data_IF_041730842078
#
_entry.id   IF_041730842078
#
_cell.length_a   1.000
_cell.length_b   1.000
_cell.length_c   1.000
_cell.angle_alpha   90.00
_cell.angle_beta   90.00
_cell.angle_gamma   90.00
#
_symmetry.space_group_name_H-M   'P 1'
#
loop_
_entity.id
_entity.type
_entity.pdbx_description
1 polymer ?
#
# COMPACT_ATOMS: atom_id res chain seq x y z
N UNK A 1 -8.49 -20.20 14.03
CA UNK A 1 -6.83 -19.62 14.14
C UNK A 1 -6.72 -21.16 15.99
N UNK A 2 -6.27 -22.37 14.91
CA UNK A 2 -5.81 -22.95 16.18
C UNK A 2 -3.95 -23.15 16.29
N UNK A 3 -3.77 -21.30 15.99
CA UNK A 3 -2.12 -21.61 16.11
C UNK A 3 -2.16 -20.08 15.34
N UNK A 4 -2.29 -18.82 16.45
CA UNK A 4 -1.87 -17.28 16.20
C UNK A 4 -0.78 -17.07 15.52
N UNK A 5 0.26 -17.94 15.27
CA UNK A 5 1.34 -17.78 14.93
C UNK A 5 1.69 -17.37 13.26
N UNK A 6 0.77 -17.93 12.66
CA UNK A 6 1.01 -18.11 11.30
C UNK A 6 -0.90 -17.77 10.36
N UNK A 7 -0.81 -16.86 9.50
CA UNK A 7 -2.14 -16.45 9.01
C UNK A 7 -1.53 -16.43 7.17
N UNK A 8 -2.61 -17.26 6.69
CA UNK A 8 -2.84 -16.84 5.39
C UNK A 8 -3.83 -16.55 5.08
N UNK A 9 -3.85 -15.68 3.90
CA UNK A 9 -5.36 -14.47 3.70
C UNK A 9 -4.79 -14.50 2.17
N UNK A 10 -6.24 -15.04 1.25
CA UNK A 10 -6.29 -14.91 0.16
C UNK A 10 -7.66 -14.28 -0.21
N UNK A 11 -7.54 -13.11 -1.32
CA UNK A 11 -8.60 -12.36 -1.95
C UNK A 11 -8.78 -12.59 -3.23
N UNK A 12 -10.09 -12.38 -4.00
CA UNK A 12 -10.17 -11.59 -5.06
C UNK A 12 -11.37 -10.80 -5.41
N UNK A 13 -10.88 -10.10 -6.36
CA UNK A 13 -12.30 -8.93 -6.77
C UNK A 13 -12.32 -8.64 -8.79
N UNK A 14 -13.15 -9.29 -8.92
CA UNK A 14 -13.89 -9.07 -10.22
C UNK A 14 -14.62 -7.76 -10.27
N UNK A 15 -14.25 -6.56 -11.11
CA UNK A 15 -15.35 -5.92 -11.92
C UNK A 15 -15.92 -6.07 -13.26
N UNK A 16 -16.73 -6.06 -13.20
CA UNK A 16 -17.51 -5.86 -14.74
C UNK A 16 -17.61 -4.93 -15.25
N UNK A 17 -17.91 -4.10 -14.62
CA UNK A 17 -17.91 -2.25 -15.21
C UNK A 17 -16.69 -1.74 -15.50
N UNK A 18 -15.59 -1.89 -14.92
CA UNK A 18 -14.24 -1.31 -15.03
C UNK A 18 -13.79 -2.45 -15.82
N UNK A 19 -14.25 -3.64 -16.07
CA UNK A 19 -13.10 -4.59 -16.38
C UNK A 19 -11.85 -4.81 -15.92
N UNK A 20 -12.22 -4.76 -14.52
CA UNK A 20 -10.72 -4.66 -13.59
C UNK A 20 -10.40 -5.93 -12.89
N UNK A 21 -9.79 -6.73 -12.62
CA UNK A 21 -9.39 -8.09 -11.93
C UNK A 21 -8.25 -7.61 -10.48
N UNK A 22 -8.46 -8.21 -9.57
CA UNK A 22 -7.57 -7.91 -8.32
C UNK A 22 -6.87 -9.47 -7.80
N UNK A 23 -6.06 -9.57 -7.66
CA UNK A 23 -5.41 -10.92 -7.04
C UNK A 23 -4.72 -10.66 -6.14
N UNK A 24 -4.69 -10.94 -4.39
CA UNK A 24 -3.79 -10.97 -3.36
C UNK A 24 -3.83 -12.05 -2.22
N UNK A 25 -2.63 -12.77 -2.48
CA UNK A 25 -2.32 -13.34 -1.65
C UNK A 25 -1.15 -12.79 -0.50
N UNK A 26 -1.57 -12.95 0.76
CA UNK A 26 -0.85 -12.60 2.35
C UNK A 26 -0.38 -13.85 2.97
N UNK A 27 1.03 -14.22 3.45
CA UNK A 27 1.40 -15.00 4.60
C UNK A 27 2.09 -13.95 5.54
N UNK A 28 1.70 -14.07 7.07
CA UNK A 28 2.11 -13.81 8.26
C UNK A 28 2.13 -14.79 8.98
N UNK A 29 3.78 -14.71 9.70
CA UNK A 29 4.59 -15.16 10.38
C UNK A 29 4.87 -14.25 11.73
N UNK A 30 4.13 -14.88 12.67
CA UNK A 30 3.92 -13.73 13.86
C UNK A 30 4.51 -14.33 15.09
N UNK A 31 5.08 -15.64 14.63
CA UNK A 31 5.61 -16.90 16.06
C UNK A 31 6.62 -15.49 16.57
N UNK A 32 7.07 -14.94 16.19
CA UNK A 32 8.38 -14.52 17.20
C UNK A 32 8.03 -12.94 17.10
N UNK A 33 8.82 -12.19 18.17
CA UNK A 33 9.19 -10.51 18.06
C UNK A 33 8.95 -9.82 16.73
N UNK A 34 9.24 -10.33 16.19
CA UNK A 34 9.42 -9.78 14.66
C UNK A 34 8.32 -10.36 13.97
N UNK A 35 7.34 -9.70 13.62
CA UNK A 35 5.80 -10.56 12.36
C UNK A 35 7.13 -9.97 10.99
N UNK A 36 6.86 -11.44 10.53
CA UNK A 36 7.23 -11.15 9.11
C UNK A 36 5.87 -11.30 8.00
N UNK A 37 5.59 -10.23 6.77
CA UNK A 37 4.88 -10.65 6.30
C UNK A 37 5.07 -10.58 5.15
N UNK A 38 4.53 -11.61 4.23
CA UNK A 38 4.95 -11.39 2.43
C UNK A 38 3.40 -11.11 2.06
N UNK A 39 3.29 -10.06 0.53
CA UNK A 39 2.13 -9.95 0.36
C UNK A 39 2.45 -9.93 -1.59
N UNK A 40 1.46 -11.00 -1.77
CA UNK A 40 1.78 -10.82 -3.52
C UNK A 40 0.56 -10.42 -4.02
N UNK A 41 0.39 -9.07 -4.83
CA UNK A 41 -0.75 -8.62 -5.25
C UNK A 41 -0.78 -8.45 -6.58
N UNK A 42 -1.91 -8.72 -7.66
CA UNK A 42 -1.89 -8.30 -8.84
C UNK A 42 -3.14 -7.54 -9.13
N UNK A 43 -2.71 -6.90 -10.32
CA UNK A 43 -3.98 -5.73 -10.67
C UNK A 43 -4.51 -5.83 -12.13
N UNK A 44 -5.39 -5.84 -12.38
CA UNK A 44 -5.32 -5.88 -14.31
C UNK A 44 -6.28 -4.67 -14.01
N UNK A 45 -5.91 -3.51 -15.64
CA UNK A 45 -7.56 -2.74 -15.38
C UNK A 45 -7.39 -2.27 -16.73
N UNK A 46 -8.12 -1.86 -17.49
CA UNK A 46 -8.70 -1.57 -18.51
C UNK A 46 -9.02 -0.38 -18.36
N UNK A 47 -7.99 0.78 -19.29
CA UNK A 47 -8.39 2.04 -19.44
C UNK A 47 -9.07 2.56 -20.93
N UNK A 48 -9.56 3.38 -21.18
CA UNK A 48 -9.61 3.61 -22.46
C UNK A 48 -9.02 5.83 -22.44
N UNK A 49 -8.20 5.54 -23.35
CA UNK A 49 -7.60 7.25 -23.41
C UNK A 49 -7.87 7.61 -25.32
N UNK A 50 -8.70 8.68 -25.23
CA UNK A 50 -9.24 8.77 -26.56
C UNK A 50 -9.94 7.38 -26.87
N UNK A 51 -9.30 7.29 -28.61
CA UNK A 51 -10.17 6.27 -29.27
C UNK A 51 -9.78 5.03 -28.46
N UNK A 52 -8.41 4.62 -28.10
CA UNK A 52 -7.91 3.51 -27.56
C UNK A 52 -8.00 2.99 -26.73
N UNK A 53 -7.76 1.71 -26.28
CA UNK A 53 -8.10 0.68 -25.51
C UNK A 53 -6.82 0.30 -24.71
N UNK A 54 -6.18 0.68 -23.96
CA UNK A 54 -5.20 0.16 -22.68
C UNK A 54 -5.76 -1.08 -21.45
N UNK A 55 -4.52 -1.60 -21.78
CA UNK A 55 -4.53 -3.00 -20.56
C UNK A 55 -3.17 -2.74 -20.08
N UNK A 56 -3.54 -2.06 -18.18
CA UNK A 56 -2.25 -2.27 -17.35
C UNK A 56 -2.17 -3.47 -16.40
N UNK A 57 -1.68 -4.27 -16.43
CA UNK A 57 -1.04 -4.74 -15.63
C UNK A 57 -0.23 -4.75 -14.15
N UNK A 58 -0.11 -4.50 -13.44
CA UNK A 58 0.48 -4.54 -12.14
C UNK A 58 0.54 -5.25 -11.29
N UNK A 59 1.96 -5.85 -11.19
CA UNK A 59 2.16 -6.95 -10.19
C UNK A 59 2.63 -6.49 -9.26
N UNK A 60 2.93 -6.66 -8.31
CA UNK A 60 3.39 -5.98 -6.13
C UNK A 60 3.84 -7.45 -5.52
N UNK A 61 5.05 -7.13 -5.06
CA UNK A 61 5.55 -7.82 -4.18
C UNK A 61 5.73 -7.36 -2.96
N UNK A 62 5.36 -7.54 -1.92
CA UNK A 62 5.67 -6.41 -0.47
C UNK A 62 6.45 -7.49 0.60
N UNK A 63 7.82 -7.15 1.16
CA UNK A 63 8.02 -7.85 2.85
C UNK A 63 8.16 -6.92 3.73
N UNK A 64 7.26 -7.09 4.33
CA UNK A 64 7.23 -6.30 5.66
C UNK A 64 7.04 -7.16 6.80
N UNK A 65 8.14 -6.55 7.38
CA UNK A 65 8.83 -6.57 9.18
C UNK A 65 8.29 -5.45 9.89
N UNK A 66 7.68 -5.97 10.73
CA UNK A 66 7.05 -4.90 11.87
C UNK A 66 8.10 -5.76 13.13
N UNK A 67 8.31 -4.49 14.01
CA UNK A 67 9.17 -4.76 15.03
C UNK A 67 8.26 -4.28 16.40
N UNK A 68 7.71 -4.56 17.07
CA UNK A 68 7.23 -4.23 18.51
C UNK A 68 8.35 -3.66 19.24
N UNK A 69 8.20 -2.36 19.69
CA UNK A 69 9.67 -1.98 20.62
C UNK A 69 8.94 -2.42 22.07
N UNK A 70 7.53 -2.23 22.43
CA UNK A 70 6.65 -2.10 23.31
C UNK A 70 4.90 -2.37 23.00
N UNK A 71 3.95 -1.91 23.92
CA UNK A 71 2.82 -2.54 23.70
C UNK A 71 2.03 -1.16 22.68
N UNK A 72 2.90 -0.17 22.93
CA UNK A 72 2.31 1.31 22.35
C UNK A 72 3.31 1.90 21.11
N UNK A 73 4.25 1.42 20.20
CA UNK A 73 5.41 1.78 19.42
C UNK A 73 5.78 0.41 18.95
N UNK A 74 5.89 0.46 17.53
CA UNK A 74 6.38 -0.22 16.60
C UNK A 74 7.22 0.10 15.44
N UNK A 75 7.80 -0.37 14.81
CA UNK A 75 8.50 0.21 13.48
C UNK A 75 8.20 -0.98 12.76
N UNK A 76 8.27 -0.41 11.01
CA UNK A 76 7.62 -1.40 10.73
C UNK A 76 8.54 -1.12 8.78
N UNK A 77 9.44 -1.77 8.71
CA UNK A 77 9.80 -1.88 7.47
C UNK A 77 9.18 -2.77 6.06
N UNK A 78 8.55 -1.83 5.27
CA UNK A 78 8.33 -2.81 3.85
C UNK A 78 9.22 -2.69 2.75
N UNK A 79 9.53 -3.49 2.40
CA UNK A 79 10.57 -3.41 0.67
C UNK A 79 9.24 -3.87 -0.26
N UNK A 80 9.46 -3.16 -1.15
CA UNK A 80 8.03 -3.36 -2.46
C UNK A 80 9.18 -3.77 -3.57
N UNK A 81 8.60 -4.74 -4.45
CA UNK A 81 9.11 -4.73 -6.06
C UNK A 81 7.68 -4.73 -6.53
N UNK A 82 7.49 -4.07 -7.72
CA UNK A 82 6.90 -3.71 -8.68
C UNK A 82 7.20 -3.70 -10.40
N UNK A 83 6.31 -4.48 -10.92
CA UNK A 83 6.30 -4.48 -12.12
C UNK A 83 5.32 -4.39 -13.39
N UNK A 84 5.10 -3.69 -13.80
CA UNK A 84 4.08 -3.29 -14.86
C UNK A 84 4.26 -3.34 -16.20
N UNK A 85 3.35 -3.25 -16.67
CA UNK A 85 3.69 -3.79 -17.97
C UNK A 85 2.09 -3.27 -18.69
N UNK A 86 1.99 -2.52 -19.68
CA UNK A 86 0.75 -1.75 -20.59
C UNK A 86 0.71 -1.98 -22.22
N UNK A 87 -0.14 -2.52 -21.93
CA UNK A 87 -0.56 -3.29 -23.57
C UNK A 87 -1.43 -2.51 -24.04
N UNK A 88 -1.21 -2.29 -25.26
CA UNK A 88 -2.14 -1.58 -25.98
C UNK A 88 -3.28 -2.18 -26.46
N UNK A 89 -4.35 -2.38 -26.84
CA UNK A 89 -5.06 -3.22 -26.94
C UNK A 89 -5.63 -3.06 -28.47
N UNK A 90 -5.26 -3.74 -29.40
CA UNK A 90 -5.52 -3.58 -31.03
C UNK A 90 -6.78 -3.25 -31.27
N UNK A 91 -6.89 -2.06 -31.96
CA UNK A 91 -8.04 -1.92 -33.01
C UNK A 91 -7.61 -1.73 -34.66
N UNK A 92 -6.08 -1.43 -34.89
CA UNK A 92 -5.57 -1.51 -36.10
C UNK A 92 -4.56 -1.87 -36.04
N UNK A 93 -4.17 -2.30 -37.20
CA UNK A 93 -2.94 -3.25 -37.82
C UNK A 93 -1.51 -1.87 -37.28
N UNK A 94 -1.55 -1.08 -36.75
CA UNK A 94 -0.74 0.20 -36.11
C UNK A 94 -0.43 -0.45 -35.00
N UNK A 95 -1.65 -0.51 -33.76
CA UNK A 95 -1.86 -0.81 -32.34
C UNK A 95 -1.25 -2.33 -32.02
N UNK A 96 -1.27 -3.20 -33.17
CA UNK A 96 -0.61 -4.75 -33.20
C UNK A 96 0.60 -4.22 -33.08
N UNK A 97 1.49 -3.59 -33.91
CA UNK A 97 2.85 -3.23 -34.17
C UNK A 97 3.68 -2.82 -32.80
N UNK A 98 3.06 -2.42 -31.84
CA UNK A 98 3.36 -1.64 -31.01
C UNK A 98 3.79 -2.79 -29.82
N UNK A 99 4.95 -2.79 -29.31
CA UNK A 99 5.51 -2.99 -28.34
C UNK A 99 4.98 -2.63 -27.03
N UNK A 100 5.06 -3.84 -25.83
CA UNK A 100 4.42 -3.66 -24.80
C UNK A 100 5.63 -2.83 -23.93
N UNK A 101 5.16 -1.91 -23.00
CA UNK A 101 6.08 -0.68 -21.70
C UNK A 101 5.66 -1.59 -20.92
N UNK A 102 6.90 -1.74 -19.94
CA UNK A 102 7.14 -2.63 -19.13
C UNK A 102 8.00 -1.85 -18.06
N UNK A 103 7.61 -1.54 -16.74
CA UNK A 103 8.43 -0.97 -15.92
C UNK A 103 8.08 -1.63 -14.52
N UNK A 104 9.20 -1.36 -14.03
CA UNK A 104 10.06 -2.24 -12.98
C UNK A 104 10.43 -1.36 -12.31
N UNK A 105 9.71 -1.59 -10.45
CA UNK A 105 10.57 -0.31 -9.21
C UNK A 105 11.01 -1.01 -8.31
N UNK A 106 11.28 -0.69 -7.62
CA UNK A 106 11.80 -1.22 -5.83
C UNK A 106 12.07 -0.21 -5.47
N UNK A 107 11.47 -0.40 -3.87
CA UNK A 107 10.75 0.77 -3.05
C UNK A 107 11.52 0.29 -1.64
N UNK A 108 11.25 1.14 -0.65
CA UNK A 108 11.70 0.73 0.51
C UNK A 108 10.72 1.82 1.34
N UNK A 109 10.42 1.08 2.38
CA UNK A 109 9.37 2.16 3.11
C UNK A 109 9.67 1.98 4.81
N UNK A 110 9.69 3.41 5.28
CA UNK A 110 9.80 3.06 6.87
C UNK A 110 8.88 3.74 7.82
N UNK A 111 8.47 2.92 8.45
CA UNK A 111 7.00 3.57 9.43
C UNK A 111 7.43 3.02 10.85
N UNK A 112 7.70 4.57 11.57
CA UNK A 112 7.02 4.51 12.84
C UNK A 112 5.84 4.69 13.41
N UNK A 113 5.25 3.72 14.53
CA UNK A 113 4.01 3.94 14.97
C UNK A 113 4.02 3.76 16.71
N UNK A 114 3.28 4.88 17.11
CA UNK A 114 2.81 4.84 18.21
C UNK A 114 1.22 4.84 18.43
N UNK A 115 0.79 4.05 18.86
CA UNK A 115 -1.06 3.49 19.45
C UNK A 115 -1.46 3.68 20.85
N UNK A 116 -1.68 4.33 21.29
CA UNK A 116 -2.12 4.57 23.10
C UNK A 116 -3.54 4.24 22.89
N UNK A 117 -4.38 4.32 21.89
CA UNK A 117 -5.98 4.30 21.51
C UNK A 117 -6.11 3.26 22.19
N UNK A 118 -7.39 3.23 23.35
CA UNK A 118 -8.09 2.28 23.68
C UNK A 118 -9.28 2.77 23.65
N UNK A 119 -9.86 1.28 23.15
CA UNK A 119 -11.49 1.18 22.17
C UNK A 119 -12.55 1.49 24.36
N UNK A 120 -13.46 2.29 24.07
CA UNK A 120 -14.05 2.41 24.89
C UNK A 120 -15.29 2.11 25.19
N UNK A 121 -15.99 2.15 23.98
CA UNK A 121 -17.21 0.92 23.71
C UNK A 121 -17.31 0.92 21.99
N UNK A 122 -17.92 0.12 22.01
CA UNK A 122 -18.10 0.78 19.91
C UNK A 122 -18.03 1.75 19.43
N UNK A 123 -16.83 1.80 18.86
CA UNK A 123 -16.90 2.78 18.08
C UNK A 123 -16.98 4.75 18.80
N UNK A 124 -15.79 4.08 20.02
CA UNK A 124 -15.45 5.41 21.19
C UNK A 124 -14.47 4.88 21.27
N UNK A 125 -13.33 6.01 20.64
CA UNK A 125 -12.23 5.61 21.15
C UNK A 125 -11.61 6.56 21.75
N UNK A 126 -10.00 6.56 22.96
CA UNK A 126 -9.58 7.31 23.71
C UNK A 126 -8.25 6.94 23.08
N UNK A 127 -7.24 7.90 23.34
CA UNK A 127 -5.84 8.07 22.93
C UNK A 127 -5.33 8.65 21.76
N UNK A 128 -4.20 8.35 21.85
CA UNK A 128 -3.27 9.03 20.51
C UNK A 128 -2.81 8.01 19.74
N UNK A 129 -2.89 8.47 18.52
CA UNK A 129 -1.99 7.51 17.88
C UNK A 129 -1.78 8.47 16.29
N UNK A 130 -0.02 7.94 16.35
CA UNK A 130 0.73 9.04 15.54
C UNK A 130 1.57 8.13 14.73
N UNK A 131 1.45 8.38 13.19
CA UNK A 131 2.18 7.86 12.03
C UNK A 131 3.55 8.50 11.94
N UNK A 132 4.70 7.96 11.42
CA UNK A 132 5.02 8.91 10.57
C UNK A 132 6.05 7.98 9.99
N UNK A 133 6.71 8.35 8.43
CA UNK A 133 6.55 7.68 7.76
C UNK A 133 7.44 7.99 6.62
N UNK A 134 8.77 7.37 5.74
CA UNK A 134 9.15 7.42 5.02
C UNK A 134 9.56 6.80 3.43
N UNK A 135 9.29 6.94 2.77
CA UNK A 135 9.20 5.95 1.42
C UNK A 135 10.23 6.35 0.30
N UNK A 136 11.12 5.55 -0.06
CA UNK A 136 11.69 5.60 -1.42
C UNK A 136 11.53 5.06 -2.33
N UNK A 137 11.01 5.22 -4.03
CA UNK A 137 10.90 4.41 -4.78
C UNK A 137 11.47 4.25 -6.09
N UNK A 138 12.36 3.59 -6.81
CA UNK A 138 13.28 3.43 -7.99
C UNK A 138 13.09 2.77 -8.44
N UNK A 139 13.09 3.71 -10.29
CA UNK A 139 12.40 2.89 -11.13
C UNK A 139 13.74 2.10 -11.86
N UNK A 140 13.30 1.06 -11.55
CA UNK A 140 15.07 -0.25 -12.01
C UNK A 140 15.40 0.07 -13.60
N UNK A 141 14.43 0.48 -14.43
CA UNK A 141 14.11 0.79 -16.14
C UNK A 141 15.70 2.23 -16.32
N UNK A 142 15.94 1.99 -17.62
CA UNK A 142 17.00 3.08 -18.29
C UNK A 142 16.79 3.94 -18.29
N UNK A 143 15.58 4.54 -17.56
CA UNK A 143 14.86 5.63 -16.89
C UNK A 143 15.45 6.15 -15.92
N UNK A 144 16.30 6.79 -14.84
CA UNK A 144 16.93 6.46 -13.63
C UNK A 144 15.89 7.56 -12.75
N UNK A 145 14.69 6.93 -12.88
CA UNK A 145 13.66 8.15 -12.07
C UNK A 145 13.43 7.42 -10.72
N UNK A 146 13.32 8.23 -9.63
CA UNK A 146 13.07 8.06 -8.42
C UNK A 146 11.84 9.01 -7.25
N UNK A 147 11.18 8.53 -6.58
CA UNK A 147 10.43 8.89 -6.03
C UNK A 147 10.60 8.99 -4.35
N UNK A 148 10.60 10.09 -3.91
CA UNK A 148 10.55 9.72 -2.25
C UNK A 148 9.38 10.76 -2.00
N UNK A 149 8.63 9.86 -1.45
CA UNK A 149 7.11 10.22 0.25
C UNK A 149 8.08 10.62 1.30
N UNK A 150 7.47 11.82 1.96
CA UNK A 150 7.42 11.69 3.42
C UNK A 150 6.69 12.05 4.23
N UNK A 151 5.75 11.55 5.25
CA UNK A 151 4.38 11.94 5.69
C UNK A 151 4.60 11.68 7.48
N UNK A 152 2.79 12.52 7.66
CA UNK A 152 2.70 11.75 8.89
C UNK A 152 0.85 11.78 9.54
N UNK A 153 0.62 11.24 10.13
CA UNK A 153 -0.94 11.03 10.52
C UNK A 153 -1.21 10.97 11.97
N UNK A 154 -1.28 11.67 12.80
CA UNK A 154 -1.43 12.01 13.85
C UNK A 154 -3.49 12.13 14.05
N UNK A 155 -3.55 11.36 15.03
CA UNK A 155 -4.83 11.23 15.74
C UNK A 155 -4.94 11.09 17.01
N UNK A 156 -5.97 12.11 17.89
CA UNK A 156 -6.48 12.22 18.95
C UNK A 156 -7.55 11.99 19.66
N UNK A 157 -8.33 11.02 20.43
CA UNK A 157 -9.05 11.35 20.38
C UNK A 157 -9.39 11.47 22.07
N UNK A 158 -10.05 12.36 22.84
CA UNK A 158 -10.35 12.71 24.22
C UNK A 158 -11.98 12.40 24.38
N UNK A 159 -12.43 11.93 25.55
CA UNK A 159 -13.95 11.79 26.00
C UNK A 159 -14.08 13.22 26.68
N UNK A 160 -14.80 13.70 26.29
CA UNK A 160 -15.34 15.06 26.53
C UNK A 160 -16.69 14.70 27.39
N UNK A 161 -17.72 14.27 27.20
CA UNK A 161 -18.45 13.52 28.21
C UNK A 161 -19.07 12.38 28.23
N UNK A 162 -19.95 12.00 28.83
CA UNK A 162 -20.48 10.35 29.35
C UNK A 162 -20.27 9.46 27.90
N UNK A 163 -21.09 10.32 26.80
CA UNK A 163 -20.81 9.19 25.48
C UNK A 163 -19.92 9.99 24.16
N UNK A 164 -20.06 11.07 24.71
CA UNK A 164 -19.56 11.99 23.94
C UNK A 164 -17.95 12.11 23.62
N UNK A 165 -17.22 12.00 22.50
CA UNK A 165 -15.74 11.41 22.10
C UNK A 165 -15.84 12.57 21.52
N UNK A 166 -14.35 13.31 21.60
CA UNK A 166 -13.69 14.59 20.67
C UNK A 166 -12.61 13.86 19.57
N UNK A 167 -12.75 13.64 18.64
CA UNK A 167 -11.59 12.44 17.45
C UNK A 167 -10.71 14.37 16.49
N UNK A 168 -9.90 14.13 16.34
CA UNK A 168 -9.11 15.37 15.93
C UNK A 168 -7.88 14.46 15.20
N UNK A 169 -7.91 14.80 13.71
CA UNK A 169 -6.84 14.22 13.00
C UNK A 169 -6.42 15.27 12.49
N UNK A 170 -4.79 15.45 12.22
CA UNK A 170 -3.89 15.92 11.47
C UNK A 170 -2.58 14.94 10.79
N UNK A 171 -2.97 15.15 8.80
CA UNK A 171 -2.23 14.24 8.31
C UNK A 171 -1.26 15.54 6.88
N UNK A 172 -0.37 14.97 7.01
CA UNK A 172 0.43 15.39 5.89
C UNK A 172 1.72 14.75 4.96
N UNK A 173 1.55 15.13 3.94
CA UNK A 173 2.69 14.25 3.15
C UNK A 173 3.36 15.20 1.88
N UNK A 174 4.55 15.14 2.02
CA UNK A 174 5.27 15.78 0.32
C UNK A 174 5.96 14.40 -0.26
N UNK A 175 6.25 15.11 -1.64
CA UNK A 175 6.79 13.80 -2.67
C UNK A 175 7.70 14.71 -3.37
N UNK A 176 9.03 14.18 -3.20
CA UNK A 176 10.10 14.50 -3.97
C UNK A 176 10.86 14.00 -5.12
N UNK A 177 10.92 13.59 -6.22
CA UNK A 177 11.48 13.17 -7.14
C UNK A 177 11.29 13.49 -8.69
N UNK A 178 11.74 12.47 -9.51
CA UNK A 178 11.70 12.90 -11.04
C UNK A 178 10.36 12.32 -11.40
N UNK A 179 9.74 11.96 -10.83
CA UNK A 179 8.55 11.04 -11.30
C UNK A 179 7.44 11.17 -10.35
N UNK A 180 6.45 12.30 -10.12
CA UNK A 180 5.30 12.05 -9.24
C UNK A 180 4.57 11.01 -9.73
N UNK A 181 4.23 10.05 -8.56
CA UNK A 181 3.14 8.87 -9.21
C UNK A 181 1.55 9.63 -8.62
N UNK A 182 1.13 9.84 -9.78
CA UNK A 182 -0.61 10.44 -9.29
C UNK A 182 -1.19 8.81 -8.56
N UNK A 183 -1.35 8.82 -7.62
CA UNK A 183 -1.89 8.17 -6.83
C UNK A 183 -3.50 8.53 -7.10
#
# INVERSE_FOLDING_TARGET
DLFEDYRITGGFRISFDLQSNEFMISYEDLHKRLDHQVVAYRQGIKSMVGDYYYKQYANSLFYIMKYPFNKLNSLRLTLTGRYETYVMAGLNDYSLKQKDERHGWAGVKLEYVFDSSKELCTNLWRGSKVKVFAEYQHRIDKDNKYLFVAGFDARKSVKVFRNMTWATRLSGSANFGTSPLIY
#
